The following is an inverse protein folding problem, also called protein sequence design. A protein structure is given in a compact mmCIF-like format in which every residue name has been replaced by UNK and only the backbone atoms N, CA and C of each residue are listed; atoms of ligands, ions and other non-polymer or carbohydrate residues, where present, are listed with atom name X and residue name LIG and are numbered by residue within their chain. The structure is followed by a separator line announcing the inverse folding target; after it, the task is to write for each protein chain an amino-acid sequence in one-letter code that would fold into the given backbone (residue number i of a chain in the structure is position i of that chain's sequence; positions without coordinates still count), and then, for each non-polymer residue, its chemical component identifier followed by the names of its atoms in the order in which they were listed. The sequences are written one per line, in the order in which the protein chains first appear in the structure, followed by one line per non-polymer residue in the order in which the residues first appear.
data_IF_696361056525
#
_entry.id   IF_696361056525
#
_cell.length_a   1.000
_cell.length_b   1.000
_cell.length_c   1.000
_cell.angle_alpha   90.00
_cell.angle_beta   90.00
_cell.angle_gamma   90.00
#
_symmetry.space_group_name_H-M   'P 1'
#
loop_
_entity.id
_entity.type
_entity.pdbx_description
1 polymer ?
#
# COMPACT_ATOMS: atom_id res chain seq x y z
N UNK A 1 26.62 19.91 16.01
CA UNK A 1 26.51 19.04 14.94
C UNK A 1 25.37 18.54 14.79
N UNK A 2 24.52 19.05 14.30
CA UNK A 2 23.20 18.15 13.88
C UNK A 2 23.39 16.97 12.90
N UNK A 3 22.91 16.22 13.15
CA UNK A 3 22.86 14.98 12.59
C UNK A 3 21.57 15.18 11.49
N UNK A 4 22.19 14.92 10.19
CA UNK A 4 20.72 15.45 9.42
C UNK A 4 20.76 13.70 8.90
N UNK A 5 19.25 13.69 10.18
CA UNK A 5 18.61 12.15 9.62
C UNK A 5 18.17 12.47 8.57
N UNK A 6 18.65 11.34 6.99
CA UNK A 6 18.28 11.49 5.80
C UNK A 6 17.48 10.17 6.00
N UNK A 7 16.04 10.69 6.10
CA UNK A 7 14.47 10.20 5.89
C UNK A 7 14.68 9.77 4.73
N UNK A 8 15.61 8.47 4.22
CA UNK A 8 15.19 8.15 3.09
C UNK A 8 13.56 7.54 2.45
N UNK A 9 12.95 8.48 1.36
CA UNK A 9 11.05 8.18 1.23
C UNK A 9 11.55 6.92 0.13
N UNK A 10 10.57 5.62 1.08
CA UNK A 10 11.19 4.63 0.37
C UNK A 10 10.42 4.78 -1.37
N UNK A 11 11.21 3.92 -2.01
CA UNK A 11 10.95 3.96 -3.89
C UNK A 11 10.49 2.73 -4.10
N UNK A 12 9.28 2.62 -5.30
CA UNK A 12 9.04 1.32 -5.77
C UNK A 12 9.10 1.43 -7.06
N UNK A 13 9.73 0.64 -7.96
CA UNK A 13 9.31 0.60 -9.39
C UNK A 13 8.26 -0.27 -10.19
N UNK A 14 7.17 0.19 -10.47
CA UNK A 14 6.55 -0.87 -11.72
C UNK A 14 6.28 -0.76 -13.01
N UNK A 15 6.87 -1.97 -13.82
CA UNK A 15 6.52 -2.08 -14.80
C UNK A 15 4.95 -1.99 -15.51
N UNK A 16 5.15 -1.41 -16.83
CA UNK A 16 3.18 -1.41 -17.01
C UNK A 16 2.14 -2.47 -17.26
N UNK A 17 2.84 -3.80 -17.75
CA UNK A 17 2.16 -4.88 -17.48
C UNK A 17 1.95 -5.47 -16.07
N UNK A 18 2.64 -4.53 -15.02
CA UNK A 18 2.57 -5.00 -13.41
C UNK A 18 1.52 -3.65 -13.01
N UNK A 19 1.62 -2.62 -13.73
CA UNK A 19 0.50 -1.90 -13.15
C UNK A 19 -0.89 -2.27 -13.74
N UNK A 20 -1.16 -3.18 -14.48
CA UNK A 20 -2.55 -3.10 -16.01
C UNK A 20 -2.87 -4.24 -14.54
N UNK A 21 -1.91 -5.34 -13.90
CA UNK A 21 -2.68 -6.13 -13.44
C UNK A 21 -2.68 -5.99 -11.71
N UNK A 22 -2.25 -4.85 -11.66
CA UNK A 22 -2.58 -4.38 -10.35
C UNK A 22 -3.60 -3.96 -10.47
N UNK A 23 -4.05 -3.06 -11.38
CA UNK A 23 -5.27 -2.14 -11.36
C UNK A 23 -6.58 -3.31 -12.04
N UNK A 24 -7.13 -4.28 -12.60
CA UNK A 24 -7.26 -5.11 -12.53
C UNK A 24 -7.70 -6.01 -11.08
N UNK A 25 -6.82 -6.09 -10.24
CA UNK A 25 -7.03 -6.62 -8.79
C UNK A 25 -7.25 -5.67 -7.68
N UNK A 26 -7.27 -4.25 -7.98
CA UNK A 26 -7.71 -3.37 -7.24
C UNK A 26 -9.35 -2.56 -7.80
N UNK A 27 -9.71 -3.42 -8.87
CA UNK A 27 -11.26 -2.68 -9.63
C UNK A 27 -12.29 -3.31 -8.53
N UNK A 28 -11.95 -3.97 -7.29
CA UNK A 28 -12.74 -3.97 -6.49
C UNK A 28 -12.84 -2.90 -5.20
N UNK A 29 -11.89 -2.19 -5.20
CA UNK A 29 -11.88 -0.67 -4.57
C UNK A 29 -12.82 0.66 -5.00
N UNK A 30 -13.05 0.34 -6.42
CA UNK A 30 -14.03 1.41 -7.17
C UNK A 30 -15.56 1.18 -6.38
N UNK A 31 -15.94 0.55 -5.64
CA UNK A 31 -17.12 0.12 -5.55
C UNK A 31 -17.05 0.46 -4.19
N UNK A 32 -18.08 1.63 -3.75
CA UNK A 32 -18.33 2.12 -2.18
C UNK A 32 -18.87 1.20 -1.08
N UNK A 33 -20.19 -0.25 -1.81
CA UNK A 33 -20.85 -0.72 -1.09
C UNK A 33 -20.11 -2.17 -0.43
N UNK A 34 -18.74 -2.34 -1.45
CA UNK A 34 -18.28 -3.78 -1.07
C UNK A 34 -16.50 -3.16 -0.04
N UNK A 35 -16.62 -2.03 0.13
CA UNK A 35 -15.32 -1.83 0.90
C UNK A 35 -15.52 -2.07 2.74
N UNK A 36 -15.01 -3.43 2.81
CA UNK A 36 -15.08 -3.63 3.87
C UNK A 36 -13.20 -3.49 4.33
N UNK A 37 -12.79 -3.45 5.53
CA UNK A 37 -11.58 -2.99 6.34
C UNK A 37 -10.99 -3.93 7.22
N UNK A 38 -9.74 -4.65 7.44
CA UNK A 38 -9.02 -4.42 6.59
C UNK A 38 -9.08 -5.24 4.79
N UNK A 39 -8.40 -4.77 4.23
CA UNK A 39 -8.14 -5.37 2.98
C UNK A 39 -6.69 -5.35 2.22
N UNK A 40 -6.27 -6.44 1.95
CA UNK A 40 -5.09 -6.97 1.84
C UNK A 40 -4.73 -7.87 0.13
N UNK A 41 -3.87 -6.98 -0.23
CA UNK A 41 -3.38 -7.59 -1.95
C UNK A 41 -1.99 -7.87 -2.11
N UNK A 42 -1.69 -8.86 -2.31
CA UNK A 42 -0.34 -9.48 -2.62
C UNK A 42 -0.32 -10.01 -3.94
N UNK A 43 1.09 -9.83 -4.42
CA UNK A 43 1.73 -10.18 -5.60
C UNK A 43 2.90 -10.50 -5.15
N UNK A 44 3.09 -12.51 -4.39
CA UNK A 44 4.28 -12.91 -4.05
C UNK A 44 5.40 -12.84 -4.94
N UNK A 45 5.30 -13.15 -6.30
CA UNK A 45 6.12 -13.28 -7.83
C UNK A 45 6.72 -11.38 -7.94
N UNK A 46 6.27 -10.10 -7.03
CA UNK A 46 7.02 -9.04 -6.99
C UNK A 46 7.61 -9.00 -5.49
N UNK A 47 6.97 -9.95 -4.59
CA UNK A 47 7.34 -9.53 -2.91
C UNK A 47 6.41 -8.30 -2.76
N UNK A 48 5.88 -7.72 -3.10
CA UNK A 48 5.05 -6.92 -2.55
C UNK A 48 3.41 -6.98 -1.88
N UNK A 49 3.29 -6.35 -0.88
CA UNK A 49 1.59 -6.97 -0.29
C UNK A 49 1.72 -5.18 -0.11
N UNK A 50 -0.05 -4.61 -0.49
CA UNK A 50 -0.84 -3.64 -0.37
C UNK A 50 -2.01 -3.79 0.47
N UNK A 51 -1.55 -3.44 2.21
CA UNK A 51 -2.68 -3.37 3.06
C UNK A 51 -3.54 -1.86 3.08
N UNK A 52 -4.54 -2.37 3.01
CA UNK A 52 -5.79 -0.78 3.61
C UNK A 52 -6.48 -1.36 4.59
N UNK A 53 -6.05 -0.37 5.56
CA UNK A 53 -6.21 -0.48 6.95
C UNK A 53 -7.64 0.85 7.24
N UNK A 54 -7.79 0.76 8.42
CA UNK A 54 -8.23 2.22 8.86
C UNK A 54 -7.65 3.01 9.33
N UNK A 55 -7.69 4.57 9.48
CA UNK A 55 -7.02 5.64 10.30
C UNK A 55 -6.93 5.29 11.29
N UNK A 56 -7.52 4.85 12.25
CA UNK A 56 -7.79 4.39 13.62
C UNK A 56 -6.10 3.68 13.83
N UNK A 57 -5.52 2.54 12.99
CA UNK A 57 -4.09 1.96 12.93
C UNK A 57 -3.31 2.60 13.11
N UNK A 58 -3.25 3.67 12.26
CA UNK A 58 -2.26 4.63 12.11
C UNK A 58 -2.35 6.22 13.30
N UNK A 59 -3.17 6.08 14.29
CA UNK A 59 -3.85 7.48 15.13
C UNK A 59 -2.72 6.70 16.42
N UNK A 60 -2.52 5.69 16.29
CA UNK A 60 -1.79 4.78 17.72
C UNK A 60 -0.46 6.00 18.17
N UNK A 61 0.06 6.71 18.82
CA UNK A 61 1.48 7.23 18.93
C UNK A 61 2.29 6.81 19.27
N UNK A 62 2.17 5.42 19.04
CA UNK A 62 3.81 4.74 20.18
C UNK A 62 3.78 2.97 19.71
N UNK A 63 4.66 3.10 18.31
CA UNK A 63 5.75 1.78 18.20
C UNK A 63 7.23 2.13 18.73
#
# INVERSE_FOLDING_TARGET
MESVQFFRKPQILLTEEFVEKMLEDLEDLTSPEEFKLPKEYSWPEKKLKVSILPDVVFDSPLH
#
